data_IF_645026848462
#
_entry.id   IF_645026848462
#
_cell.length_a   1.000
_cell.length_b   1.000
_cell.length_c   1.000
_cell.angle_alpha   90.00
_cell.angle_beta   90.00
_cell.angle_gamma   90.00
#
_symmetry.space_group_name_H-M   'P 1'
#
loop_
_entity.id
_entity.type
_entity.pdbx_description
1 polymer ?
#
# COMPACT_ATOMS: atom_id res chain seq x y z
N UNK A 1 12.74 -3.44 11.67
CA UNK A 1 13.91 -4.26 13.68
C UNK A 1 14.82 -4.38 13.22
N UNK A 2 15.77 -4.01 14.43
CA UNK A 2 16.79 -4.16 14.07
C UNK A 2 17.82 -5.72 14.61
N UNK A 3 16.86 -6.61 14.60
CA UNK A 3 16.86 -7.79 14.93
C UNK A 3 16.80 -9.01 13.61
N UNK A 4 16.33 -7.92 12.36
CA UNK A 4 16.64 -9.03 11.16
C UNK A 4 15.73 -10.21 11.39
N UNK A 5 16.13 -11.15 10.36
CA UNK A 5 15.32 -12.75 10.02
C UNK A 5 16.02 -12.98 11.55
N UNK A 6 16.76 -13.31 11.98
CA UNK A 6 17.09 -13.94 13.24
C UNK A 6 16.40 -14.46 14.33
N UNK A 7 14.94 -13.75 14.49
CA UNK A 7 14.42 -14.41 15.49
C UNK A 7 12.93 -14.22 14.93
N UNK A 8 12.42 -13.95 14.24
CA UNK A 8 10.77 -13.81 13.79
C UNK A 8 10.49 -13.75 12.51
N UNK A 9 9.73 -14.78 12.20
CA UNK A 9 8.46 -14.95 11.00
C UNK A 9 7.48 -13.50 11.26
N UNK A 10 7.63 -12.78 9.64
CA UNK A 10 6.90 -11.25 10.19
C UNK A 10 7.59 -10.03 10.80
N UNK A 11 8.54 -9.49 10.29
CA UNK A 11 9.56 -8.43 10.56
C UNK A 11 8.49 -7.02 10.91
N UNK A 12 8.61 -6.50 11.75
CA UNK A 12 8.23 -5.19 11.83
C UNK A 12 8.84 -4.06 11.11
N UNK A 13 7.92 -3.47 9.74
CA UNK A 13 8.84 -2.16 9.71
C UNK A 13 8.54 -0.69 10.08
N UNK A 14 9.30 0.46 10.48
CA UNK A 14 8.89 1.42 11.25
C UNK A 14 9.32 2.72 10.31
N UNK A 15 8.51 3.27 9.59
CA UNK A 15 8.71 4.70 9.16
C UNK A 15 8.93 5.83 10.22
N UNK A 16 9.78 6.73 10.00
CA UNK A 16 10.37 8.10 10.37
C UNK A 16 10.56 9.09 9.89
N UNK A 17 10.12 10.20 10.03
CA UNK A 17 10.59 11.80 9.77
C UNK A 17 11.87 11.81 9.99
N UNK A 18 13.32 12.50 8.86
CA UNK A 18 14.38 12.63 9.70
C UNK A 18 14.13 14.22 9.43
N UNK A 19 14.85 14.75 10.55
CA UNK A 19 14.85 16.61 10.92
C UNK A 19 16.20 16.78 10.06
N UNK A 20 16.16 17.73 8.82
CA UNK A 20 17.50 18.38 8.30
C UNK A 20 18.34 19.01 9.47
N UNK A 21 19.48 18.63 9.05
CA UNK A 21 20.40 19.50 9.90
C UNK A 21 20.75 18.50 11.10
N UNK A 22 20.16 18.20 11.98
CA UNK A 22 20.98 17.94 13.33
C UNK A 22 20.49 16.31 13.08
N UNK A 23 19.69 15.61 11.93
CA UNK A 23 19.46 14.31 11.94
C UNK A 23 18.54 13.22 12.78
N UNK A 24 17.48 14.29 13.87
CA UNK A 24 16.76 13.90 15.02
C UNK A 24 15.40 13.01 13.90
N UNK A 25 15.31 11.86 14.75
CA UNK A 25 14.24 11.41 13.85
C UNK A 25 12.99 11.15 14.69
N UNK A 26 12.06 11.42 14.13
CA UNK A 26 10.51 11.38 14.38
C UNK A 26 9.46 10.22 14.06
N UNK A 27 9.18 9.66 14.57
CA UNK A 27 8.43 8.05 14.41
C UNK A 27 7.25 8.37 13.75
N UNK A 28 6.59 7.93 12.89
CA UNK A 28 5.48 8.52 11.74
C UNK A 28 4.41 6.80 12.27
N UNK A 29 5.11 5.81 11.24
CA UNK A 29 3.94 4.85 11.12
C UNK A 29 4.87 3.55 11.64
N UNK A 30 4.33 2.28 11.80
CA UNK A 30 4.79 1.55 12.02
C UNK A 30 3.83 0.18 11.24
N UNK A 31 4.48 -1.12 10.55
CA UNK A 31 3.95 -1.82 9.81
C UNK A 31 4.29 -3.72 9.93
N UNK A 32 3.38 -4.24 9.96
CA UNK A 32 3.99 -5.32 10.54
C UNK A 32 3.25 -6.38 9.17
N UNK A 33 3.49 -7.75 8.47
CA UNK A 33 2.94 -8.82 8.03
C UNK A 33 1.65 -9.58 8.56
N UNK A 34 0.59 -9.76 8.95
CA UNK A 34 -0.09 -10.48 9.65
C UNK A 34 0.31 -11.55 9.30
N UNK A 35 0.27 -12.68 10.61
CA UNK A 35 -0.30 -14.00 10.84
C UNK A 35 -0.99 -14.46 9.62
N UNK A 36 -1.13 -16.44 9.76
CA UNK A 36 -2.52 -16.87 8.98
C UNK A 36 -3.07 -16.13 7.65
N UNK A 37 -2.37 -15.64 6.81
CA UNK A 37 -3.02 -14.52 6.26
C UNK A 37 -2.68 -15.30 4.36
N UNK A 38 -3.88 -16.03 3.87
CA UNK A 38 -3.37 -16.04 3.10
C UNK A 38 -2.71 -15.72 1.33
N UNK A 39 -2.74 -14.78 1.70
CA UNK A 39 -1.77 -13.55 1.03
C UNK A 39 -0.92 -12.58 1.85
N UNK A 40 -0.34 -11.85 1.21
CA UNK A 40 0.57 -10.50 1.72
C UNK A 40 -0.25 -9.46 2.24
N UNK A 41 -0.50 -9.10 3.39
CA UNK A 41 -1.82 -8.73 4.09
C UNK A 41 -0.61 -8.05 5.63
N UNK A 42 -0.49 -6.61 5.25
CA UNK A 42 -0.09 -5.69 6.56
C UNK A 42 -0.53 -5.12 7.08
N UNK A 43 -0.55 -4.88 8.31
CA UNK A 43 -1.22 -3.78 9.32
C UNK A 43 -0.06 -2.51 9.04
N UNK A 44 -1.01 -1.36 9.02
CA UNK A 44 -0.20 -0.49 9.65
C UNK A 44 -0.79 0.67 10.51
N UNK A 45 -0.35 0.98 11.59
CA UNK A 45 0.10 1.91 12.57
C UNK A 45 0.34 2.86 12.72
N UNK A 46 -0.27 4.08 14.03
CA UNK A 46 0.76 4.92 14.33
C UNK A 46 1.27 4.50 15.85
N UNK A 47 0.97 3.84 16.43
CA UNK A 47 1.54 3.13 17.58
C UNK A 47 2.64 2.11 17.34
N UNK A 48 3.50 2.16 17.41
CA UNK A 48 4.42 1.00 17.05
C UNK A 48 4.86 -0.09 18.42
N UNK A 49 3.90 -0.01 19.38
CA UNK A 49 3.42 -1.53 20.51
C UNK A 49 2.41 -1.64 20.22
N UNK A 50 1.02 -1.38 19.52
CA UNK A 50 -0.22 -1.94 19.10
C UNK A 50 -0.23 -2.01 17.91
N UNK A 51 0.12 -3.32 17.13
CA UNK A 51 0.15 -3.93 15.67
C UNK A 51 -1.21 -4.76 15.19
N UNK A 52 -2.23 -4.38 15.69
CA UNK A 52 -3.48 -4.88 15.56
C UNK A 52 -4.28 -4.96 15.04
N UNK A 53 -5.68 -5.44 14.69
CA UNK A 53 -6.36 -4.60 13.46
C UNK A 53 -7.39 -4.01 14.39
N UNK A 54 -7.72 -4.26 15.35
CA UNK A 54 -8.91 -3.74 16.61
C UNK A 54 -8.14 -2.54 17.45
N UNK A 55 -7.14 -2.31 17.47
CA UNK A 55 -5.93 -1.25 18.10
C UNK A 55 -6.61 -0.26 17.62
N UNK A 56 -6.42 0.77 18.76
CA UNK A 56 -6.88 2.30 18.63
C UNK A 56 -6.15 2.95 17.19
N UNK A 57 -4.77 2.26 17.15
CA UNK A 57 -4.24 3.23 16.35
C UNK A 57 -3.94 2.66 14.95
N UNK A 58 -4.67 1.76 14.69
CA UNK A 58 -4.78 0.99 13.27
C UNK A 58 -5.37 1.98 12.14
N UNK A 59 -4.24 2.47 11.03
CA UNK A 59 -4.75 3.33 10.46
C UNK A 59 -4.90 2.96 8.67
N UNK A 60 -4.76 1.42 8.94
CA UNK A 60 -4.65 1.00 7.33
C UNK A 60 -3.84 -0.28 6.92
N UNK A 61 -4.13 -0.78 5.69
CA UNK A 61 -3.85 -1.97 5.51
C UNK A 61 -3.70 -2.08 4.50
N UNK A 62 -2.20 -2.80 4.16
CA UNK A 62 -1.65 -3.22 2.39
C UNK A 62 -1.86 -4.75 2.21
N UNK A 63 -2.33 -4.88 1.08
CA UNK A 63 -3.39 -6.51 1.28
C UNK A 63 -2.54 -6.82 -0.49
N UNK A 64 -1.88 -7.60 -0.49
CA UNK A 64 -2.05 -8.33 -2.16
C UNK A 64 -2.67 -9.27 -2.98
N UNK A 65 -2.29 -9.28 -3.79
CA UNK A 65 -3.12 -10.49 -4.55
C UNK A 65 -2.68 -11.80 -4.45
N UNK A 66 -3.16 -13.27 -4.90
CA UNK A 66 -2.78 -14.21 -4.74
C UNK A 66 -1.50 -14.52 -5.16
N UNK A 67 -1.09 -13.76 -6.11
CA UNK A 67 0.51 -14.04 -6.88
C UNK A 67 1.46 -13.06 -6.04
N UNK A 68 0.80 -11.76 -5.30
CA UNK A 68 1.77 -11.05 -5.26
C UNK A 68 2.33 -9.83 -5.97
N UNK A 69 1.05 -9.97 -7.46
CA UNK A 69 1.43 -8.92 -8.25
C UNK A 69 1.26 -7.50 -8.26
N UNK A 70 -0.46 -7.73 -7.27
CA UNK A 70 -0.69 -6.61 -7.12
C UNK A 70 -1.50 -6.40 -6.08
N UNK A 71 -1.22 -5.49 -5.39
CA UNK A 71 -1.42 -4.86 -4.39
C UNK A 71 -2.45 -3.43 -3.90
N UNK A 72 -3.18 -3.72 -2.90
CA UNK A 72 -4.36 -2.35 -2.25
C UNK A 72 -3.77 -1.56 -1.20
N UNK A 73 -3.76 -0.64 -1.02
CA UNK A 73 -3.87 0.15 0.00
C UNK A 73 -5.25 0.58 0.72
N UNK A 74 -5.57 -0.07 1.41
CA UNK A 74 -6.79 0.69 2.42
C UNK A 74 -6.79 1.31 3.86
N UNK A 75 -7.54 2.27 3.76
CA UNK A 75 -7.97 2.67 5.65
C UNK A 75 -8.41 2.00 6.60
N UNK A 76 -8.68 2.27 7.19
CA UNK A 76 -9.30 1.67 8.83
C UNK A 76 -10.34 1.18 8.59
N UNK A 77 -11.25 1.77 7.26
CA UNK A 77 -12.61 1.08 6.91
C UNK A 77 -12.99 0.13 7.01
N UNK A 78 -13.90 -0.62 7.66
CA UNK A 78 -14.68 -2.00 7.36
C UNK A 78 -15.16 -2.45 5.85
N UNK A 79 -14.82 -3.39 5.85
CA UNK A 79 -14.96 -4.34 4.56
C UNK A 79 -16.37 -4.45 3.62
N UNK A 80 -16.73 -4.01 2.68
CA UNK A 80 -18.42 -3.36 2.01
C UNK A 80 -18.68 -4.78 2.50
N UNK A 81 -18.45 -5.70 2.09
CA UNK A 81 -18.68 -7.46 1.96
C UNK A 81 -19.38 -7.56 3.81
N UNK A 82 -19.35 -6.84 4.66
CA UNK A 82 -19.46 -6.90 5.97
C UNK A 82 -21.28 -6.43 6.31
N UNK A 83 -21.79 -5.73 5.59
CA UNK A 83 -22.66 -4.98 5.24
C UNK A 83 -22.94 -3.61 6.12
N UNK A 84 -21.58 -3.05 6.00
CA UNK A 84 -21.72 -1.86 6.62
C UNK A 84 -21.85 -0.67 6.10
N UNK A 85 -22.65 0.49 6.85
CA UNK A 85 -23.08 1.32 6.08
C UNK A 85 -21.87 2.10 5.79
N UNK A 86 -22.19 3.29 4.51
CA UNK A 86 -21.46 3.64 3.32
C UNK A 86 -20.15 4.16 3.87
N UNK A 87 -20.01 5.21 4.66
CA UNK A 87 -19.48 5.55 5.55
C UNK A 87 -18.73 5.61 6.75
N UNK A 88 -18.80 4.29 6.83
CA UNK A 88 -17.82 3.32 7.79
C UNK A 88 -16.76 2.56 6.56
N UNK A 89 -17.67 2.30 5.66
CA UNK A 89 -17.00 1.44 4.32
C UNK A 89 -15.24 2.00 3.49
N UNK A 90 -14.37 0.95 3.81
CA UNK A 90 -13.11 1.31 3.70
C UNK A 90 -12.70 1.82 2.63
N UNK A 91 -11.71 2.90 2.43
CA UNK A 91 -11.21 3.97 0.72
C UNK A 91 -10.05 2.95 0.14
N UNK A 92 -9.74 3.12 -1.18
CA UNK A 92 -8.56 2.53 -1.66
C UNK A 92 -8.32 3.82 -1.84
N UNK A 93 -6.55 3.82 -1.06
CA UNK A 93 -5.87 5.10 -0.89
C UNK A 93 -4.88 5.02 -1.79
N UNK A 94 -4.31 3.74 -2.49
CA UNK A 94 -3.41 3.41 -3.80
C UNK A 94 -3.57 2.31 -3.63
N UNK A 95 -2.84 1.50 -5.50
CA UNK A 95 -2.75 0.75 -5.47
C UNK A 95 -1.21 0.28 -6.58
N UNK A 96 -0.85 -0.76 -6.52
CA UNK A 96 0.23 -1.18 -6.50
C UNK A 96 0.38 -2.41 -7.89
N UNK A 97 0.73 -2.26 -8.80
CA UNK A 97 1.18 -3.51 -9.85
C UNK A 97 2.59 -3.28 -10.44
N UNK A 98 3.01 -4.79 -10.04
CA UNK A 98 4.16 -5.53 -10.73
C UNK A 98 4.33 -5.89 -11.75
N UNK A 99 4.24 -6.12 -12.71
CA UNK A 99 4.44 -6.44 -14.28
C UNK A 99 5.58 -8.14 -13.88
N UNK A 100 5.06 -8.93 -14.09
CA UNK A 100 5.06 -10.48 -14.29
C UNK A 100 6.61 -10.33 -15.53
N UNK A 101 7.24 -10.61 -15.25
CA UNK A 101 8.46 -11.29 -16.13
C UNK A 101 8.21 -13.02 -16.70
N UNK A 102 7.19 -13.02 -17.94
CA UNK A 102 6.72 -14.06 -18.06
C UNK A 102 7.36 -14.86 -18.71
N UNK A 103 8.72 -14.22 -19.65
CA UNK A 103 9.57 -15.17 -20.18
C UNK A 103 11.27 -14.77 -20.21
N UNK A 104 11.33 -14.73 -18.42
CA UNK A 104 12.61 -14.66 -18.06
C UNK A 104 13.64 -13.39 -18.70
N UNK A 105 13.10 -12.23 -18.65
CA UNK A 105 13.82 -11.06 -19.25
C UNK A 105 14.39 -10.82 -18.23
N UNK A 106 15.86 -10.51 -17.75
CA UNK A 106 16.58 -10.22 -16.76
C UNK A 106 16.56 -8.52 -16.70
N UNK A 107 15.59 -7.90 -16.02
CA UNK A 107 15.18 -6.75 -16.11
C UNK A 107 14.69 -5.53 -14.96
N UNK A 108 15.14 -4.69 -14.46
CA UNK A 108 13.97 -3.65 -13.70
C UNK A 108 12.15 -4.18 -13.51
N UNK A 109 11.70 -5.18 -12.84
CA UNK A 109 10.53 -4.66 -12.88
C UNK A 109 9.93 -3.39 -12.62
N UNK A 110 8.55 -3.49 -13.94
CA UNK A 110 8.11 -2.26 -13.82
C UNK A 110 7.10 -2.05 -13.02
N UNK A 111 6.87 -1.14 -11.96
CA UNK A 111 6.28 -0.85 -11.08
C UNK A 111 4.87 0.18 -11.52
N UNK A 112 3.77 0.15 -11.46
CA UNK A 112 2.69 0.98 -11.58
C UNK A 112 1.85 1.59 -10.16
N UNK A 113 1.67 2.73 -10.25
CA UNK A 113 1.51 3.05 -8.69
C UNK A 113 0.14 3.92 -9.30
N UNK A 114 -1.91 3.58 -8.50
CA UNK A 114 -2.32 4.05 -8.87
C UNK A 114 -3.32 4.88 -7.71
N UNK A 115 -2.90 5.82 -7.67
CA UNK A 115 -3.81 6.95 -6.62
C UNK A 115 -5.06 7.28 -7.02
N UNK A 116 -5.62 7.53 -6.06
CA UNK A 116 -7.14 8.87 -6.86
C UNK A 116 -6.68 10.17 -7.07
N UNK A 117 -7.22 10.95 -7.87
CA UNK A 117 -6.89 11.60 -8.33
C UNK A 117 -7.06 13.32 -7.39
N UNK A 118 -7.06 14.44 -7.51
CA UNK A 118 -7.42 15.46 -6.43
C UNK A 118 -8.35 16.31 -7.16
N UNK A 119 -9.14 16.81 -6.25
CA UNK A 119 -10.05 17.48 -6.42
C UNK A 119 -9.36 19.11 -6.87
N UNK A 120 -10.40 20.07 -7.02
CA UNK A 120 -10.04 21.69 -7.14
C UNK A 120 -9.07 22.34 -5.88
N UNK A 121 -9.84 21.53 -5.18
CA UNK A 121 -9.67 22.50 -3.78
C UNK A 121 -7.94 21.47 -3.33
N UNK A 122 -7.73 20.36 -4.05
CA UNK A 122 -6.31 19.99 -3.33
C UNK A 122 -6.44 19.13 -2.54
N UNK A 123 -7.78 18.53 -2.14
CA UNK A 123 -8.30 17.21 -1.67
C UNK A 123 -7.78 15.51 -2.09
N UNK A 124 -7.89 14.89 -1.78
CA UNK A 124 -7.91 13.60 -2.20
C UNK A 124 -9.07 12.96 -2.83
N UNK A 125 -9.97 12.93 -3.78
CA UNK A 125 -11.10 12.23 -4.46
C UNK A 125 -11.00 11.15 -3.54
N UNK A 126 -12.44 10.75 -3.02
CA UNK A 126 -12.61 9.44 -2.56
C UNK A 126 -12.90 8.71 -3.35
N UNK A 127 -12.23 7.18 -3.11
CA UNK A 127 -12.65 6.06 -4.09
C UNK A 127 -12.67 5.20 -2.67
N UNK A 128 -14.12 4.55 -2.63
CA UNK A 128 -15.09 3.86 -1.83
C UNK A 128 -15.27 2.60 -2.77
N UNK A 129 -14.95 1.54 -2.96
CA UNK A 129 -15.69 0.84 -4.26
C UNK A 129 -16.71 0.42 -3.48
N UNK A 130 -18.26 0.02 -4.24
CA UNK A 130 -18.87 -0.90 -3.77
C UNK A 130 -19.29 -2.23 -4.10
N UNK A 131 -18.47 -2.26 -5.53
CA UNK A 131 -17.94 -4.02 -5.95
C UNK A 131 -16.23 -3.76 -6.26
N UNK A 132 -16.03 -5.08 -7.15
CA UNK A 132 -14.84 -5.44 -7.10
C UNK A 132 -14.13 -4.52 -8.89
N UNK A 133 -15.31 -4.06 -9.80
CA UNK A 133 -15.16 -3.34 -10.73
C UNK A 133 -14.71 -1.93 -10.72
N UNK A 134 -15.39 -1.22 -9.08
CA UNK A 134 -14.80 0.24 -8.81
C UNK A 134 -13.65 0.42 -8.07
N UNK A 135 -12.84 -0.70 -7.87
CA UNK A 135 -11.42 -0.72 -7.42
C UNK A 135 -10.66 -0.21 -8.61
N UNK A 136 -9.34 0.03 -7.75
CA UNK A 136 -8.33 1.12 -8.00
C UNK A 136 -7.83 -0.03 -9.53
N UNK A 137 -7.46 -1.26 -9.36
CA UNK A 137 -6.91 -1.87 -10.06
C UNK A 137 -7.94 -2.37 -11.20
N UNK A 138 -9.02 -2.29 -10.95
CA UNK A 138 -9.92 -2.96 -11.64
C UNK A 138 -10.03 -2.00 -13.19
N UNK A 139 -10.14 -0.79 -12.30
CA UNK A 139 -10.76 1.02 -13.21
C UNK A 139 -9.08 0.40 -13.64
N UNK A 140 -8.28 0.36 -13.20
CA UNK A 140 -6.87 0.68 -14.27
C UNK A 140 -6.54 -0.34 -15.09
N UNK A 141 -7.31 -1.44 -15.30
CA UNK A 141 -7.09 -2.72 -15.95
C UNK A 141 -8.16 -2.40 -17.05
N UNK A 142 -9.17 -1.81 -16.83
CA UNK A 142 -10.14 -1.44 -18.35
C UNK A 142 -9.96 0.13 -18.95
N UNK A 143 -9.11 0.55 -18.14
CA UNK A 143 -8.54 2.17 -18.40
C UNK A 143 -9.66 2.80 -18.10
N UNK A 144 -9.87 2.86 -16.64
CA UNK A 144 -11.03 3.82 -16.46
C UNK A 144 -9.88 4.36 -15.37
N UNK A 145 -9.81 6.07 -16.32
CA UNK A 145 -8.74 6.59 -15.22
C UNK A 145 -9.07 7.86 -14.45
N UNK A 146 -10.66 8.15 -14.83
CA UNK A 146 -11.48 9.08 -14.20
C UNK A 146 -11.31 9.44 -12.83
N UNK A 147 -11.03 10.75 -12.37
CA UNK A 147 -10.27 11.34 -11.23
C UNK A 147 -8.93 10.14 -10.30
N UNK A 148 -8.50 9.60 -11.65
CA UNK A 148 -7.17 9.09 -10.99
C UNK A 148 -6.18 9.52 -11.60
N UNK A 149 -4.81 8.73 -10.75
CA UNK A 149 -3.16 9.10 -11.44
C UNK A 149 -2.70 8.17 -11.42
N UNK A 150 -2.07 7.72 -12.39
CA UNK A 150 -1.03 6.31 -12.92
C UNK A 150 0.48 7.11 -12.82
N UNK A 151 1.35 6.96 -12.19
CA UNK A 151 2.73 6.85 -11.78
C UNK A 151 3.41 5.77 -12.06
N UNK A 152 4.93 5.94 -12.50
CA UNK A 152 5.44 4.38 -12.97
C UNK A 152 6.68 4.58 -12.18
N UNK A 153 7.86 4.00 -11.37
CA UNK A 153 9.05 3.92 -10.99
C UNK A 153 9.76 4.51 -11.96
N UNK A 154 10.63 5.35 -11.89
CA UNK A 154 11.53 5.51 -12.79
C UNK A 154 12.40 4.42 -13.46
N UNK A 155 12.84 4.30 -15.08
CA UNK A 155 13.75 3.52 -15.28
C UNK A 155 14.96 3.55 -14.96
N UNK A 156 15.46 2.80 -14.16
CA UNK A 156 17.08 2.92 -13.65
C UNK A 156 18.15 2.66 -15.28
N UNK A 157 18.74 3.44 -14.84
CA UNK A 157 19.76 3.80 -15.85
C UNK A 157 21.18 3.18 -15.59
N UNK A 158 21.55 2.28 -16.06
CA UNK A 158 23.17 1.81 -15.70
C UNK A 158 24.00 2.66 -15.85
N UNK A 159 25.05 2.12 -14.66
CA UNK A 159 26.10 2.82 -14.30
C UNK A 159 27.04 1.94 -14.51
N UNK A 160 27.63 2.54 -15.65
CA UNK A 160 28.88 1.72 -16.27
C UNK A 160 30.02 2.40 -15.42
N UNK A 161 30.41 3.30 -14.83
CA UNK A 161 30.90 3.91 -13.73
C UNK A 161 31.62 3.12 -12.14
N UNK A 162 31.68 1.76 -11.97
CA UNK A 162 32.24 0.82 -10.99
C UNK A 162 33.00 -0.42 -11.38
#
# INVERSE_FOLDING_TARGET
DKRGMEKGLYPIYYMHVERPGDGKKFFILAGRKRRRSTTSNYLISTDPTDLSRDGEKFIGKLRANMLGTYFTVFDQGSNPKKNVPIEQQRRELAAIAYETNILGFKGPRRMTIIIPGMSSDHHRVEVRPKDNSESLIERWKHNDMSNLLELHNKSPIWNEGK
#
